data_IF_862314952978
#
_entry.id   IF_862314952978
#
_cell.length_a   1.000
_cell.length_b   1.000
_cell.length_c   1.000
_cell.angle_alpha   90.00
_cell.angle_beta   90.00
_cell.angle_gamma   90.00
#
_symmetry.space_group_name_H-M   'P 1'
#
loop_
_entity.id
_entity.type
_entity.pdbx_description
1 polymer ?
#
# COMPACT_ATOMS: atom_id res chain seq x y z
N UNK A 1 26.87 22.25 26.67
CA UNK A 1 25.65 21.13 26.45
C UNK A 1 24.76 22.09 25.73
N UNK A 2 25.36 21.81 23.81
CA UNK A 2 24.10 22.49 22.95
C UNK A 2 23.16 21.12 22.83
N UNK A 3 21.86 21.51 22.96
CA UNK A 3 21.05 20.40 22.50
C UNK A 3 21.03 20.54 20.84
N UNK A 4 21.74 19.86 20.01
CA UNK A 4 21.52 19.85 18.51
C UNK A 4 19.92 20.08 17.88
N UNK A 5 19.39 20.88 17.85
CA UNK A 5 18.16 21.11 17.26
C UNK A 5 17.75 19.93 16.00
N UNK A 6 17.23 18.85 16.37
CA UNK A 6 16.86 17.92 15.10
C UNK A 6 16.16 18.78 14.28
N UNK A 7 16.91 19.28 13.13
CA UNK A 7 16.25 20.00 11.88
C UNK A 7 15.23 18.69 10.97
N UNK A 8 14.42 18.20 11.87
CA UNK A 8 13.29 17.25 11.11
C UNK A 8 12.56 18.30 10.63
N UNK A 9 12.34 17.91 8.97
CA UNK A 9 11.16 18.90 7.88
C UNK A 9 10.03 18.79 8.53
N UNK A 10 9.04 20.22 7.97
CA UNK A 10 8.00 20.38 8.80
C UNK A 10 7.12 19.70 8.05
N UNK A 11 6.22 18.32 8.69
CA UNK A 11 5.40 17.25 8.15
C UNK A 11 4.32 18.51 7.63
N UNK A 12 4.20 18.34 5.92
CA UNK A 12 3.34 19.23 5.45
C UNK A 12 2.11 18.77 5.00
N UNK A 13 0.58 18.78 5.08
CA UNK A 13 0.12 17.46 4.48
C UNK A 13 -0.13 17.82 3.30
N UNK A 14 -0.34 17.04 2.22
CA UNK A 14 -0.57 17.40 0.66
C UNK A 14 -2.10 16.12 0.53
N UNK A 15 -2.93 16.29 -0.27
CA UNK A 15 -4.12 15.10 -0.88
C UNK A 15 -2.93 14.63 -1.62
N UNK A 16 -3.55 13.12 -2.13
CA UNK A 16 -2.96 12.58 -2.71
C UNK A 16 -3.40 13.20 -4.49
N UNK A 17 -2.74 12.61 -5.41
CA UNK A 17 -2.82 13.31 -6.87
C UNK A 17 -3.80 12.33 -7.30
N UNK A 18 -4.56 13.08 -8.11
CA UNK A 18 -5.52 12.29 -8.81
C UNK A 18 -5.42 12.33 -9.98
N UNK A 19 -5.10 10.70 -10.24
CA UNK A 19 -4.58 10.33 -11.89
C UNK A 19 -5.49 9.86 -12.57
N UNK A 20 -5.56 10.06 -13.83
CA UNK A 20 -6.84 9.79 -14.53
C UNK A 20 -6.70 9.19 -16.15
N UNK A 21 -5.24 8.96 -16.22
CA UNK A 21 -4.28 8.46 -17.49
C UNK A 21 -3.65 7.78 -17.29
N UNK A 22 -3.73 6.40 -18.00
CA UNK A 22 -3.23 4.84 -17.90
C UNK A 22 -1.86 5.16 -18.44
N UNK A 23 -1.65 5.91 -19.28
CA UNK A 23 -0.53 6.39 -19.70
C UNK A 23 0.75 7.27 -18.85
N UNK A 24 0.12 7.94 -18.05
CA UNK A 24 0.71 8.64 -16.73
C UNK A 24 1.22 7.51 -15.78
N UNK A 25 0.58 6.79 -15.24
CA UNK A 25 0.68 5.49 -14.34
C UNK A 25 1.66 4.81 -14.95
N UNK A 26 1.50 4.25 -15.82
CA UNK A 26 3.01 3.37 -16.82
C UNK A 26 4.03 4.11 -17.15
N UNK A 27 3.99 4.90 -16.76
CA UNK A 27 5.03 6.38 -17.19
C UNK A 27 5.84 6.32 -15.45
N UNK A 28 4.96 6.37 -14.61
CA UNK A 28 5.68 6.29 -13.34
C UNK A 28 6.04 4.76 -12.59
N UNK A 29 5.56 4.21 -13.37
CA UNK A 29 5.87 2.70 -13.26
C UNK A 29 7.13 2.19 -13.55
N UNK A 30 7.29 2.80 -14.91
CA UNK A 30 9.01 2.74 -15.65
C UNK A 30 9.71 3.44 -15.09
N UNK A 31 9.70 4.47 -14.99
CA UNK A 31 10.93 6.47 -14.81
C UNK A 31 10.61 6.65 -13.66
N UNK A 32 9.64 6.67 -13.16
CA UNK A 32 8.85 7.45 -11.86
C UNK A 32 10.24 7.15 -10.13
N UNK A 33 10.43 8.05 -9.99
CA UNK A 33 11.22 8.22 -8.34
C UNK A 33 10.60 7.58 -7.65
N UNK A 34 11.32 7.05 -6.49
CA UNK A 34 10.93 6.43 -5.47
C UNK A 34 9.73 7.28 -4.99
N UNK A 35 9.96 8.33 -4.63
CA UNK A 35 8.65 9.04 -4.17
C UNK A 35 7.33 8.98 -4.73
N UNK A 36 7.37 8.85 -6.13
CA UNK A 36 6.19 8.93 -7.04
C UNK A 36 5.58 6.96 -6.86
N UNK A 37 6.58 6.50 -6.56
CA UNK A 37 6.41 5.37 -6.60
C UNK A 37 5.58 4.92 -4.85
N UNK A 38 6.31 5.37 -4.06
CA UNK A 38 5.52 5.63 -2.91
C UNK A 38 4.01 6.12 -3.12
N UNK A 39 3.59 6.96 -3.59
CA UNK A 39 2.16 7.28 -3.52
C UNK A 39 1.32 6.51 -4.31
N UNK A 40 1.98 6.66 -5.75
CA UNK A 40 1.09 5.67 -6.48
C UNK A 40 0.02 4.81 -5.90
N UNK A 41 0.15 4.03 -4.89
CA UNK A 41 -0.89 2.68 -4.86
C UNK A 41 -1.63 3.38 -3.99
N UNK A 42 -1.59 4.33 -3.28
CA UNK A 42 -1.80 5.16 -2.06
C UNK A 42 -3.21 5.57 -3.62
N UNK A 43 -2.44 6.76 -4.07
CA UNK A 43 -3.37 7.54 -5.40
C UNK A 43 -4.40 6.50 -5.97
N UNK A 44 -4.22 5.49 -6.45
CA UNK A 44 -4.83 4.78 -7.22
C UNK A 44 -5.96 4.10 -6.35
N UNK A 45 -5.54 3.43 -5.21
CA UNK A 45 -6.85 2.62 -3.62
C UNK A 45 -7.83 3.56 -3.92
N UNK A 46 -7.29 5.13 -3.38
CA UNK A 46 -8.31 5.68 -3.11
C UNK A 46 -9.29 6.18 -4.54
N UNK A 47 -8.95 6.49 -5.09
CA UNK A 47 -9.37 7.53 -6.77
C UNK A 47 -9.74 6.93 -7.89
N UNK A 48 -8.92 5.21 -8.46
CA UNK A 48 -8.86 5.26 -9.54
C UNK A 48 -10.01 4.09 -9.69
N UNK A 49 -11.04 4.16 -10.58
CA UNK A 49 -12.64 3.94 -10.22
C UNK A 49 -12.16 2.66 -11.02
N UNK A 50 -11.15 1.76 -11.91
CA UNK A 50 -11.06 0.23 -12.24
C UNK A 50 -10.47 -0.34 -10.76
N UNK A 51 -11.21 -0.87 -9.70
CA UNK A 51 -10.56 -1.52 -8.65
C UNK A 51 -9.80 -2.54 -9.19
N UNK A 52 -10.06 -3.66 -9.82
CA UNK A 52 -8.61 -4.66 -10.64
C UNK A 52 -7.49 -4.11 -11.18
N UNK A 53 -7.28 -2.73 -11.80
CA UNK A 53 -6.28 -2.31 -12.48
C UNK A 53 -5.51 -2.04 -10.89
N UNK A 54 -5.98 -0.98 -10.46
CA UNK A 54 -5.55 -0.51 -9.16
C UNK A 54 -4.65 -1.93 -8.48
N UNK A 55 -5.84 -2.58 -8.17
CA UNK A 55 -5.08 -3.97 -7.28
C UNK A 55 -3.85 -4.54 -8.58
N UNK A 56 -3.86 -4.67 -9.43
CA UNK A 56 -2.42 -5.32 -10.50
C UNK A 56 -1.65 -4.07 -10.48
N UNK A 57 -1.71 -2.82 -10.11
CA UNK A 57 -0.34 -1.67 -10.06
C UNK A 57 0.04 -2.06 -8.54
N UNK A 58 -0.98 -2.15 -7.57
CA UNK A 58 -0.48 -2.82 -6.30
C UNK A 58 0.64 -3.78 -6.53
N UNK A 59 0.02 -5.07 -6.82
CA UNK A 59 0.79 -6.23 -6.91
C UNK A 59 1.97 -6.19 -7.60
N UNK A 60 2.39 -5.30 -8.97
CA UNK A 60 3.62 -5.33 -9.46
C UNK A 60 4.60 -4.33 -8.43
N UNK A 61 3.93 -3.32 -7.82
CA UNK A 61 4.73 -2.39 -6.91
C UNK A 61 5.38 -3.50 -5.67
N UNK A 62 4.60 -3.95 -5.21
CA UNK A 62 4.49 -5.13 -4.42
C UNK A 62 5.97 -6.15 -4.76
N UNK A 63 6.55 -6.15 -5.98
CA UNK A 63 7.42 -6.57 -6.44
C UNK A 63 8.80 -6.22 -6.09
N UNK A 64 8.73 -4.61 -5.95
CA UNK A 64 9.69 -3.67 -5.90
C UNK A 64 10.75 -3.91 -4.59
N UNK A 65 12.10 -3.52 -5.35
CA UNK A 65 13.52 -3.88 -5.02
C UNK A 65 13.28 -3.00 -3.14
N UNK A 66 12.78 -1.90 -3.51
CA UNK A 66 12.67 -0.93 -1.79
C UNK A 66 11.17 -1.34 -1.13
N UNK A 67 11.88 -1.61 0.18
CA UNK A 67 10.87 -2.10 1.32
C UNK A 67 9.47 -1.02 1.33
N UNK A 68 9.81 0.38 1.39
CA UNK A 68 8.86 1.22 1.21
C UNK A 68 7.62 1.21 0.34
N UNK A 69 8.41 1.23 -1.07
CA UNK A 69 7.30 0.75 -1.88
C UNK A 69 6.45 -0.42 -1.67
N UNK A 70 7.28 -1.47 -1.33
CA UNK A 70 6.54 -2.75 -1.18
C UNK A 70 5.33 -2.50 0.03
N UNK A 71 5.84 -1.79 1.21
CA UNK A 71 4.52 -1.56 2.10
C UNK A 71 3.68 -0.63 1.59
N UNK A 72 4.00 0.02 0.90
CA UNK A 72 2.80 1.37 0.27
C UNK A 72 1.52 0.43 -0.52
N UNK A 73 2.47 -0.45 -1.75
CA UNK A 73 1.48 -1.17 -2.20
C UNK A 73 0.51 -2.40 -1.06
N UNK A 74 0.97 -2.88 -0.23
CA UNK A 74 -0.17 -3.50 0.50
C UNK A 74 -1.14 -2.07 1.54
N UNK A 75 -0.79 -1.16 1.31
CA UNK A 75 -1.29 -0.01 2.20
C UNK A 75 -2.30 0.17 0.91
N UNK A 76 -2.13 0.25 -0.70
CA UNK A 76 -2.70 0.56 -1.38
C UNK A 76 -4.03 -0.63 -1.95
N UNK A 77 -3.55 -1.82 -1.40
CA UNK A 77 -4.55 -2.75 -1.47
C UNK A 77 -5.56 -2.49 -0.15
N UNK A 78 -5.32 -2.32 0.83
CA UNK A 78 -6.18 -1.92 1.85
C UNK A 78 -7.16 -0.72 1.49
N UNK A 79 -6.45 0.46 1.07
CA UNK A 79 -7.07 1.25 0.48
C UNK A 79 -8.20 0.85 -0.78
N UNK A 80 -7.80 0.31 -1.59
CA UNK A 80 -8.90 -0.41 -2.51
C UNK A 80 -10.07 -1.41 -1.89
N UNK A 81 -9.47 -1.61 -0.84
CA UNK A 81 -10.73 -2.48 0.21
C UNK A 81 -11.89 -1.43 0.65
N UNK A 82 -10.99 -0.76 1.28
CA UNK A 82 -12.10 0.36 2.12
C UNK A 82 -13.06 1.10 0.84
N UNK A 83 -12.51 1.52 -0.71
CA UNK A 83 -12.83 2.67 -1.44
C UNK A 83 -14.03 1.28 -2.19
N UNK A 84 -13.68 0.44 -2.82
CA UNK A 84 -14.50 -0.36 -3.69
C UNK A 84 -14.94 -1.65 -3.05
N UNK A 85 -14.42 -1.92 -1.96
CA UNK A 85 -14.64 -3.20 -1.38
C UNK A 85 -14.52 -4.92 -1.79
N UNK A 86 -13.34 -4.66 -3.38
CA UNK A 86 -13.22 -5.07 -4.05
C UNK A 86 -11.98 -6.07 -4.09
N UNK A 87 -11.46 -7.15 -3.96
CA UNK A 87 -9.95 -7.87 -4.41
C UNK A 87 -9.82 -9.26 -4.35
N UNK A 88 -9.22 -9.49 -5.39
CA UNK A 88 -8.97 -11.09 -5.57
C UNK A 88 -8.23 -11.69 -4.57
N UNK A 89 -9.09 -12.18 -3.51
CA UNK A 89 -8.17 -12.90 -2.40
C UNK A 89 -7.15 -13.62 -2.47
N UNK A 90 -7.43 -14.52 -3.64
CA UNK A 90 -6.03 -15.56 -3.55
C UNK A 90 -4.72 -14.82 -4.53
N UNK A 91 -4.70 -13.76 -4.99
CA UNK A 91 -3.56 -12.79 -5.45
C UNK A 91 -2.90 -11.94 -4.26
N UNK A 92 -4.02 -11.51 -3.37
CA UNK A 92 -3.41 -10.70 -3.00
C UNK A 92 -2.88 -11.26 -1.01
N UNK A 93 -3.39 -12.45 -0.88
CA UNK A 93 -3.41 -12.98 0.65
C UNK A 93 -1.62 -13.57 0.40
N UNK A 94 -1.24 -13.98 -0.51
CA UNK A 94 0.43 -14.25 -0.07
C UNK A 94 1.49 -13.44 0.14
N UNK A 95 1.11 -11.84 -1.06
CA UNK A 95 1.60 -10.49 -0.71
C UNK A 95 1.48 -10.22 0.33
N UNK A 96 0.31 -10.07 1.37
CA UNK A 96 0.48 -9.51 2.39
C UNK A 96 0.83 -10.32 3.69
N UNK A 97 0.76 -11.75 3.75
CA UNK A 97 1.19 -12.37 4.50
C UNK A 97 2.83 -12.41 4.51
N UNK A 98 3.50 -12.49 3.45
CA UNK A 98 5.06 -12.40 2.93
C UNK A 98 5.56 -11.01 3.53
N UNK A 99 4.92 -9.93 3.23
CA UNK A 99 5.38 -8.39 3.66
C UNK A 99 5.12 -8.62 5.43
N UNK A 100 4.25 -9.06 6.10
CA UNK A 100 3.68 -9.50 7.13
C UNK A 100 5.28 -10.33 7.76
N UNK A 101 5.92 -11.18 7.11
CA UNK A 101 6.51 -11.93 7.77
C UNK A 101 8.01 -11.49 7.55
N UNK A 102 8.11 -10.84 6.82
CA UNK A 102 9.57 -9.92 5.83
C UNK A 102 9.97 -8.70 6.38
N UNK A 103 8.96 -7.96 6.62
CA UNK A 103 9.08 -6.37 6.63
C UNK A 103 8.83 -5.79 8.37
N UNK A 104 10.69 -5.41 8.70
CA UNK A 104 10.75 -5.12 9.98
C UNK A 104 10.29 -3.22 10.28
N UNK A 105 10.82 -2.80 9.62
CA UNK A 105 10.94 -1.10 9.95
C UNK A 105 9.43 -0.77 9.53
N UNK A 106 8.11 -1.60 8.73
CA UNK A 106 7.21 -1.00 8.17
C UNK A 106 6.30 -1.75 8.54
N UNK A 107 6.68 -3.07 9.97
CA UNK A 107 5.77 -3.73 10.30
C UNK A 107 4.49 -3.54 10.46
N UNK A 108 4.23 -2.77 11.36
CA UNK A 108 2.90 -2.22 11.60
C UNK A 108 1.97 -1.78 10.49
N UNK A 109 2.61 -0.85 9.42
CA UNK A 109 1.56 -0.62 8.03
C UNK A 109 1.02 -1.65 7.52
N UNK A 110 2.08 -2.99 7.65
CA UNK A 110 1.44 -3.83 6.52
C UNK A 110 0.18 -4.87 7.78
N UNK A 111 0.69 -5.11 9.40
CA UNK A 111 -0.72 -5.28 10.19
C UNK A 111 -1.86 -4.39 9.64
N UNK A 112 -1.67 -2.94 9.57
CA UNK A 112 -2.92 -2.19 9.74
C UNK A 112 -3.76 -2.44 8.37
N UNK A 113 -2.39 -2.82 7.21
CA UNK A 113 -3.42 -2.79 5.85
C UNK A 113 -4.26 -4.20 5.57
N UNK A 114 -3.61 -5.20 6.59
CA UNK A 114 -4.29 -6.38 6.77
C UNK A 114 -5.22 -6.59 7.23
N UNK A 115 -5.01 -5.42 8.89
CA UNK A 115 -6.84 -5.35 9.64
C UNK A 115 -7.78 -4.58 8.58
N UNK A 116 -7.36 -3.72 7.66
CA UNK A 116 -8.21 -2.90 6.71
C UNK A 116 -9.20 -3.97 5.79
N UNK A 117 -7.91 -4.59 4.93
CA UNK A 117 -8.27 -5.65 4.25
C UNK A 117 -9.53 -6.69 5.02
N UNK A 118 -9.13 -7.00 6.03
CA UNK A 118 -10.06 -7.93 7.12
C UNK A 118 -11.47 -7.59 6.99
N UNK A 119 -11.58 -5.63 7.67
CA UNK A 119 -12.50 -5.33 8.38
C UNK A 119 -13.38 -5.03 7.31
N UNK A 120 -12.92 -4.17 5.65
CA UNK A 120 -13.87 -4.04 4.68
C UNK A 120 -14.16 -5.06 3.86
N UNK A 121 -13.37 -6.44 3.71
CA UNK A 121 -13.50 -7.41 2.66
C UNK A 121 -14.66 -8.44 3.77
N UNK A 122 -14.33 -8.40 4.87
CA UNK A 122 -15.03 -9.40 5.88
C UNK A 122 -14.14 -10.78 6.06
N UNK A 123 -12.80 -10.58 5.38
CA UNK A 123 -11.54 -11.55 5.46
C UNK A 123 -10.94 -12.09 6.92
N UNK A 124 -10.58 -13.13 7.44
CA UNK A 124 -9.68 -13.31 8.53
C UNK A 124 -8.12 -13.35 7.64
N UNK A 125 -7.23 -12.47 7.02
CA UNK A 125 -5.82 -13.32 6.83
C UNK A 125 -5.16 -12.85 7.92
N UNK A 126 -4.24 -14.06 8.00
CA UNK A 126 -3.34 -13.32 9.51
C UNK A 126 -3.75 -14.00 10.74
N UNK A 127 -5.62 -13.73 11.05
CA UNK A 127 -5.68 -14.38 11.86
C UNK A 127 -5.43 -15.50 12.47
N UNK A 128 -4.33 -15.87 14.10
CA UNK A 128 -4.21 -17.31 14.55
C UNK A 128 -5.88 -17.69 14.69
N UNK A 129 -5.81 -18.86 14.14
CA UNK A 129 -6.63 -19.83 14.68
C UNK A 129 -6.39 -19.54 16.52
N UNK A 130 -7.26 -18.78 16.87
CA UNK A 130 -7.93 -19.01 18.29
C UNK A 130 -8.52 -20.25 18.35
N UNK A 131 -7.50 -21.65 18.42
CA UNK A 131 -8.00 -22.67 18.78
C UNK A 131 -9.11 -22.72 20.18
N UNK A 132 -9.90 -22.61 20.03
CA UNK A 132 -11.87 -22.85 20.70
C UNK A 132 -11.59 -24.22 21.46
#
# INVERSE_FOLDING_TARGET
>A
MSCSESNLPLRIYRPLPLLDDRKQIEEVLRHGSIQELLILPLALGEHWPNWKYAQDVCLRLAEHSEPEVRANACLGLAYIARTKQRLEKHLIKPILLRELRYQTELYWRIEDAIQDVNRYLGWRLANKHEDK
#
